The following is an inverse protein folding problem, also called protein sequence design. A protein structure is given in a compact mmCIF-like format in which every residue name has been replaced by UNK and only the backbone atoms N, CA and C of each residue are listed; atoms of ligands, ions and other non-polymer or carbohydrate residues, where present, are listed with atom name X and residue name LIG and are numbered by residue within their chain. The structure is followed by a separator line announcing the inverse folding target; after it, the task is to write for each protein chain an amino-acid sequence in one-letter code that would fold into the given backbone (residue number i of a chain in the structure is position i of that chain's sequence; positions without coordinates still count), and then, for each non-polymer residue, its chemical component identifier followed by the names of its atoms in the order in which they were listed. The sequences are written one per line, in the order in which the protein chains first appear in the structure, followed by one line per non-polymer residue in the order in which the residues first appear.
data_IF_601016437158
#
_entry.id   IF_601016437158
#
_cell.length_a   1.000
_cell.length_b   1.000
_cell.length_c   1.000
_cell.angle_alpha   90.00
_cell.angle_beta   90.00
_cell.angle_gamma   90.00
#
_symmetry.space_group_name_H-M   'P 1'
#
loop_
_entity.id
_entity.type
_entity.pdbx_description
1 polymer ?
#
# COMPACT_ATOMS: atom_id res chain seq x y z
N UNK A 1 7.51 -16.48 40.07
CA UNK A 1 6.27 -15.79 39.41
C UNK A 1 6.46 -14.40 38.90
N UNK A 2 7.78 -13.90 38.53
CA UNK A 2 7.70 -12.42 38.29
C UNK A 2 7.80 -12.75 36.74
N UNK A 3 8.65 -13.71 36.12
CA UNK A 3 8.30 -14.27 34.85
C UNK A 3 7.53 -14.41 34.12
N UNK A 4 6.09 -14.51 34.76
CA UNK A 4 4.85 -14.90 33.88
C UNK A 4 4.62 -13.30 33.46
N UNK A 5 4.72 -12.13 33.84
CA UNK A 5 4.92 -10.91 33.45
C UNK A 5 6.26 -10.87 32.26
N UNK A 6 6.68 -11.08 32.62
CA UNK A 6 7.89 -11.26 31.07
C UNK A 6 7.13 -11.66 29.94
N UNK A 7 6.78 -12.95 30.19
CA UNK A 7 6.19 -13.40 28.94
C UNK A 7 4.91 -12.47 28.25
N UNK A 8 4.09 -11.82 29.05
CA UNK A 8 2.84 -11.57 28.82
C UNK A 8 3.85 -9.76 27.92
N UNK A 9 5.02 -9.44 28.27
CA UNK A 9 5.51 -7.53 27.82
C UNK A 9 6.29 -8.78 26.01
N UNK A 10 6.74 -9.91 26.12
CA UNK A 10 7.34 -10.21 25.28
C UNK A 10 6.31 -10.23 23.76
N UNK A 11 5.13 -10.33 23.97
CA UNK A 11 3.96 -10.45 22.87
C UNK A 11 3.42 -9.05 22.11
N UNK A 12 3.79 -8.58 23.22
CA UNK A 12 3.01 -7.04 22.55
C UNK A 12 4.19 -6.26 21.17
N UNK A 13 5.78 -6.54 21.40
CA UNK A 13 5.85 -5.87 19.81
C UNK A 13 5.72 -6.72 18.92
N UNK A 14 5.36 -8.07 18.69
CA UNK A 14 4.73 -8.50 17.77
C UNK A 14 3.43 -7.86 17.41
N UNK A 15 2.78 -7.43 17.77
CA UNK A 15 1.01 -7.45 17.91
C UNK A 15 1.57 -5.77 16.95
N UNK A 16 2.14 -5.26 17.72
CA UNK A 16 2.75 -3.86 17.15
C UNK A 16 3.50 -3.68 15.97
N UNK A 17 4.48 -4.42 15.16
CA UNK A 17 4.79 -4.59 14.37
C UNK A 17 3.57 -4.83 13.01
N UNK A 18 2.59 -5.39 13.41
CA UNK A 18 1.85 -5.97 12.36
C UNK A 18 0.99 -4.30 11.93
N UNK A 19 0.76 -3.36 13.02
CA UNK A 19 -0.23 -2.56 12.74
C UNK A 19 0.62 -1.05 11.70
N UNK A 20 1.76 -1.40 11.16
CA UNK A 20 2.68 -0.35 10.88
C UNK A 20 2.57 -1.13 9.17
N UNK A 21 2.23 -2.00 8.90
CA UNK A 21 2.32 -2.62 7.32
C UNK A 21 1.08 -3.60 7.00
N UNK A 22 1.15 -3.75 6.10
CA UNK A 22 0.10 -4.72 5.51
C UNK A 22 -0.03 -5.18 4.22
N UNK A 23 0.16 -6.85 3.82
CA UNK A 23 -0.02 -7.36 2.92
C UNK A 23 -1.10 -7.53 2.29
N UNK A 24 -0.65 -7.71 0.93
CA UNK A 24 -1.85 -8.07 0.31
C UNK A 24 -1.63 -8.28 -1.66
N UNK A 25 -2.68 -7.99 -2.17
CA UNK A 25 -2.88 -7.74 -3.55
C UNK A 25 -2.58 -6.13 -4.13
N UNK A 26 -1.53 -6.06 -4.97
CA UNK A 26 -1.68 -4.54 -5.21
C UNK A 26 -2.64 -4.70 -7.11
N UNK A 27 -3.21 -3.50 -7.40
CA UNK A 27 -3.72 -3.96 -8.94
C UNK A 27 -3.06 -2.47 -9.69
N UNK A 28 -2.91 -2.72 -10.48
CA UNK A 28 -2.56 -1.22 -11.33
C UNK A 28 -3.82 -0.61 -11.76
N UNK A 29 -4.20 0.37 -11.97
CA UNK A 29 -4.98 1.47 -12.16
C UNK A 29 -4.66 2.81 -12.94
N UNK A 30 -5.53 3.19 -14.11
CA UNK A 30 -5.15 4.21 -15.04
C UNK A 30 -6.58 4.65 -15.53
N UNK A 31 -6.83 5.82 -16.57
CA UNK A 31 -7.64 6.60 -16.47
C UNK A 31 -9.22 5.46 -16.96
N UNK A 32 -8.82 4.29 -16.95
CA UNK A 32 -9.98 3.58 -17.38
C UNK A 32 -10.90 3.44 -16.13
N UNK A 33 -10.25 3.87 -14.86
CA UNK A 33 -10.59 3.83 -13.33
C UNK A 33 -11.65 5.48 -13.80
N UNK A 34 -11.56 6.07 -14.72
CA UNK A 34 -12.03 7.37 -14.42
C UNK A 34 -10.66 8.47 -14.76
N UNK A 35 -11.25 9.71 -14.52
CA UNK A 35 -10.27 10.69 -14.88
C UNK A 35 -9.60 11.74 -13.75
N UNK A 36 -10.28 11.51 -12.32
CA UNK A 36 -10.10 12.26 -11.10
C UNK A 36 -9.84 11.48 -10.09
N UNK A 37 -9.20 11.72 -8.99
CA UNK A 37 -8.51 10.86 -8.00
C UNK A 37 -9.75 11.65 -7.24
N UNK A 38 -9.75 10.91 -5.98
CA UNK A 38 -10.48 11.29 -4.74
C UNK A 38 -10.01 12.11 -3.91
N UNK A 39 -8.78 12.59 -3.76
CA UNK A 39 -8.43 13.50 -2.73
C UNK A 39 -8.15 14.80 -3.71
N UNK A 40 -8.67 14.51 -5.12
CA UNK A 40 -8.93 16.15 -5.75
C UNK A 40 -7.57 16.20 -6.69
N UNK A 41 -8.27 16.40 -7.82
CA UNK A 41 -7.52 16.86 -8.80
C UNK A 41 -7.68 16.02 -9.72
N UNK A 42 -6.66 15.93 -11.21
CA UNK A 42 -7.00 14.94 -12.55
C UNK A 42 -5.69 13.24 -11.57
N UNK A 43 -6.15 12.28 -12.06
CA UNK A 43 -5.04 11.09 -12.12
C UNK A 43 -4.33 11.47 -13.19
N UNK A 44 -2.93 11.42 -12.78
CA UNK A 44 -1.81 11.17 -13.66
C UNK A 44 -1.27 10.19 -13.43
N UNK A 45 -0.98 9.36 -14.45
CA UNK A 45 -0.71 7.93 -14.75
C UNK A 45 0.94 8.12 -14.68
N UNK A 46 1.74 8.98 -15.28
CA UNK A 46 2.85 9.38 -14.95
C UNK A 46 3.74 9.40 -13.48
N UNK A 47 2.68 9.80 -12.59
CA UNK A 47 3.18 10.12 -11.07
C UNK A 47 3.18 9.12 -10.23
N UNK A 48 3.84 9.19 -9.15
CA UNK A 48 4.24 7.96 -8.12
C UNK A 48 3.05 8.04 -6.79
N UNK A 49 1.68 7.64 -7.67
CA UNK A 49 0.68 8.07 -6.80
C UNK A 49 -0.08 6.62 -6.90
N UNK A 50 -0.96 6.31 -5.64
CA UNK A 50 -1.80 5.48 -5.51
C UNK A 50 -3.44 5.72 -4.94
N UNK A 51 -4.19 4.49 -4.68
CA UNK A 51 -5.80 4.47 -4.07
C UNK A 51 -5.39 3.53 -3.00
N UNK A 52 -5.82 3.98 -2.26
CA UNK A 52 -6.04 3.22 -0.94
C UNK A 52 -7.24 3.14 0.30
N UNK A 53 -7.92 2.33 0.47
CA UNK A 53 -9.50 2.83 1.44
C UNK A 53 -9.00 3.42 2.64
N UNK A 54 -8.35 3.34 3.15
CA UNK A 54 -7.35 4.52 4.25
C UNK A 54 -6.28 5.22 4.07
N UNK A 55 -6.04 6.02 5.10
CA UNK A 55 -4.74 6.79 5.40
C UNK A 55 -5.62 7.89 4.79
N UNK A 56 -4.85 9.23 5.42
CA UNK A 56 -4.97 10.38 4.70
C UNK A 56 -4.65 10.59 3.84
N UNK A 57 -5.32 11.53 2.84
CA UNK A 57 -4.90 11.95 1.38
C UNK A 57 -3.17 12.83 1.90
N UNK A 58 -2.12 12.59 0.98
CA UNK A 58 -0.93 12.84 0.95
C UNK A 58 -0.09 11.87 1.90
N UNK A 59 -0.66 10.74 2.43
CA UNK A 59 0.18 10.19 3.46
C UNK A 59 1.16 9.32 1.98
N UNK A 60 2.11 8.95 2.50
CA UNK A 60 3.19 8.58 1.52
C UNK A 60 3.65 7.04 2.45
N UNK A 61 3.52 6.25 1.32
CA UNK A 61 3.93 4.70 1.51
C UNK A 61 4.82 3.63 1.02
N UNK A 62 5.36 2.97 1.37
CA UNK A 62 6.26 2.20 0.66
C UNK A 62 5.66 1.10 0.10
N UNK A 63 5.54 0.79 -1.04
CA UNK A 63 4.85 -0.66 -1.70
C UNK A 63 5.99 -1.44 -2.46
N UNK A 64 6.14 -2.52 -1.64
CA UNK A 64 7.42 -3.56 -2.07
C UNK A 64 6.73 -4.43 -2.72
N UNK A 65 7.16 -5.17 -4.30
CA UNK A 65 6.54 -6.42 -4.99
C UNK A 65 7.61 -7.16 -4.11
N UNK A 66 6.51 -8.42 -3.40
CA UNK A 66 7.04 -9.42 -3.08
C UNK A 66 7.70 -10.59 -3.80
N UNK A 67 7.47 -10.64 -5.11
CA UNK A 67 8.21 -11.69 -6.34
C UNK A 67 9.82 -10.96 -6.08
N UNK A 68 9.80 -9.91 -6.39
CA UNK A 68 11.54 -9.51 -6.94
C UNK A 68 12.12 -8.90 -6.16
N UNK A 69 11.17 -7.91 -4.87
CA UNK A 69 11.85 -7.46 -3.91
C UNK A 69 12.44 -5.90 -3.91
N UNK A 70 11.53 -5.63 -5.33
CA UNK A 70 11.98 -3.93 -5.67
C UNK A 70 10.61 -2.98 -5.10
N UNK A 71 10.59 -1.92 -4.12
CA UNK A 71 9.81 -0.95 -4.16
C UNK A 71 10.01 0.24 -4.75
N UNK A 72 8.50 1.24 -4.60
CA UNK A 72 8.61 2.40 -4.54
C UNK A 72 7.92 3.36 -3.68
N UNK A 73 7.73 4.30 -3.26
CA UNK A 73 7.07 5.03 -2.08
C UNK A 73 6.22 5.98 -2.83
N UNK A 74 5.15 5.84 -2.54
CA UNK A 74 3.84 6.38 -3.57
C UNK A 74 3.08 7.14 -2.62
N UNK A 75 2.56 8.56 -3.39
CA UNK A 75 1.65 9.53 -2.11
C UNK A 75 0.17 9.03 -2.46
N UNK A 76 -0.39 8.64 -1.59
CA UNK A 76 -1.92 8.09 -1.03
C UNK A 76 -2.84 10.12 -2.03
N UNK A 77 -3.37 9.42 -2.51
CA UNK A 77 -4.61 10.20 -3.60
C UNK A 77 -5.38 10.25 -4.03
N UNK A 78 -5.89 8.82 -3.55
CA UNK A 78 -7.06 8.14 -4.09
C UNK A 78 -7.50 7.25 -3.38
N UNK A 79 -8.95 6.66 -3.89
CA UNK A 79 -9.74 5.64 -2.63
C UNK A 79 -9.81 4.57 -2.98
N UNK A 80 -9.83 3.41 -2.72
CA UNK A 80 -9.78 2.14 -3.25
C UNK A 80 -8.71 0.84 -2.96
N UNK A 81 -8.41 0.14 -3.40
CA UNK A 81 -9.74 -0.88 -4.13
C UNK A 81 -10.62 -1.37 -3.37
N UNK A 82 -11.40 -1.62 -4.15
CA UNK A 82 -12.76 -1.94 -3.25
C UNK A 82 -13.36 -3.79 -3.55
N UNK A 83 -12.07 -4.36 -4.33
CA UNK A 83 -11.63 -5.64 -4.03
C UNK A 83 -11.47 -6.32 -3.26
N UNK A 84 -12.25 -7.61 -2.96
CA UNK A 84 -11.48 -8.41 -1.94
C UNK A 84 -10.27 -8.60 -1.64
N UNK A 85 -9.24 -8.33 -1.48
CA UNK A 85 -7.98 -8.78 -0.66
C UNK A 85 -6.96 -7.93 -1.57
N UNK A 86 -7.09 -6.89 -2.44
CA UNK A 86 -6.82 -5.96 -2.51
C UNK A 86 -6.31 -4.95 -2.19
N UNK A 87 -5.20 -4.91 -1.98
CA UNK A 87 -4.68 -3.56 -0.63
C UNK A 87 -4.81 -2.15 -1.39
N UNK A 88 -4.11 -1.77 -2.63
CA UNK A 88 -3.54 -0.97 -2.98
C UNK A 88 -4.14 -1.30 -4.48
N UNK A 89 -3.87 0.58 -5.24
CA UNK A 89 -4.07 0.41 -6.70
C UNK A 89 -3.20 1.51 -7.45
N UNK A 90 -1.88 0.72 -7.77
CA UNK A 90 -0.91 1.76 -8.51
C UNK A 90 -1.40 2.55 -9.45
N UNK A 91 -0.96 3.27 -9.92
CA UNK A 91 -0.32 3.90 -11.05
C UNK A 91 0.25 3.51 -12.29
N UNK A 92 0.13 3.44 -13.40
CA UNK A 92 1.01 3.00 -14.24
C UNK A 92 2.49 3.08 -14.13
N UNK A 93 3.22 4.01 -13.88
CA UNK A 93 4.11 4.40 -13.64
C UNK A 93 4.81 3.67 -11.92
N UNK A 94 4.10 3.64 -10.66
CA UNK A 94 4.85 3.16 -9.76
C UNK A 94 4.45 1.54 -9.72
N UNK A 95 3.26 0.87 -10.62
CA UNK A 95 3.24 -0.55 -11.01
C UNK A 95 4.60 -0.93 -12.19
N UNK A 96 5.14 0.01 -12.85
CA UNK A 96 6.20 -0.24 -13.44
C UNK A 96 7.32 -0.23 -12.53
N UNK A 97 7.52 0.54 -12.02
CA UNK A 97 8.51 0.71 -11.06
C UNK A 97 9.37 -0.47 -10.22
N UNK A 98 7.87 -1.04 -10.09
CA UNK A 98 7.98 -1.95 -9.29
C UNK A 98 8.51 -3.67 -9.94
N UNK A 99 8.25 -3.29 -11.20
CA UNK A 99 8.25 -4.40 -11.81
C UNK A 99 6.86 -5.56 -12.56
N UNK A 100 5.76 -4.92 -12.05
CA UNK A 100 4.56 -5.25 -11.97
C UNK A 100 3.50 -5.01 -13.42
N UNK A 101 2.77 -6.35 -13.55
CA UNK A 101 1.80 -5.86 -14.78
C UNK A 101 0.77 -5.37 -14.32
N UNK A 102 -0.48 -6.11 -13.90
CA UNK A 102 -1.83 -5.93 -13.41
C UNK A 102 -1.95 -5.98 -12.32
N UNK A 103 -1.62 -7.40 -11.45
CA UNK A 103 -1.53 -7.72 -10.05
C UNK A 103 0.03 -8.35 -9.71
N UNK A 104 0.19 -7.97 -8.09
CA UNK A 104 1.15 -8.15 -7.53
C UNK A 104 1.10 -8.67 -5.91
N UNK A 105 1.54 -9.41 -5.23
CA UNK A 105 1.99 -9.78 -4.05
C UNK A 105 2.54 -8.77 -3.30
N UNK A 106 2.31 -7.86 -2.78
CA UNK A 106 2.85 -6.77 -2.14
C UNK A 106 2.96 -6.62 -0.53
N UNK A 107 3.81 -6.17 0.04
CA UNK A 107 3.89 -5.28 1.19
C UNK A 107 3.76 -3.58 1.27
N UNK A 108 3.02 -3.49 2.07
CA UNK A 108 2.56 -1.85 2.25
C UNK A 108 3.05 -1.04 3.41
N UNK A 109 4.16 -0.31 3.78
CA UNK A 109 4.09 -0.14 4.87
C UNK A 109 4.49 1.68 4.77
N UNK A 110 3.73 2.44 5.70
CA UNK A 110 3.95 3.77 5.92
C UNK A 110 5.11 4.10 6.23
N UNK A 111 5.08 5.57 5.26
CA UNK A 111 6.79 6.29 5.62
C UNK A 111 6.33 7.00 6.62
#
# INVERSE_FOLDING_TARGET
MLWLILYIASLLPALLSTANGEEGMASRYGRESGNRVACGGPLDESGLTAARKTLPCGTRVRVTNKRNGQSVIVTINDRGPFVRGRVIDLTPAAAKTIGMSNLASVSVRRQ
#
